data_IF_858539387663
#
_entry.id   IF_858539387663
#
_cell.length_a   1.000
_cell.length_b   1.000
_cell.length_c   1.000
_cell.angle_alpha   90.00
_cell.angle_beta   90.00
_cell.angle_gamma   90.00
#
_symmetry.space_group_name_H-M   'P 1'
#
loop_
_entity.id
_entity.type
_entity.pdbx_description
1 polymer ?
#
# COMPACT_ATOMS: atom_id res chain seq x y z
N UNK A 1 9.60 0.09 -47.75
CA UNK A 1 8.15 0.36 -46.28
C UNK A 1 9.11 1.14 -45.23
N UNK A 2 9.03 2.66 -45.05
CA UNK A 2 10.29 2.86 -44.21
C UNK A 2 9.93 2.55 -42.57
N UNK A 3 10.79 2.48 -41.74
CA UNK A 3 10.14 2.39 -40.59
C UNK A 3 9.02 3.67 -39.98
N UNK A 4 7.99 2.82 -39.24
CA UNK A 4 7.24 3.96 -38.52
C UNK A 4 8.56 4.66 -37.18
N UNK A 5 8.85 5.31 -37.91
CA UNK A 5 10.18 6.40 -36.16
C UNK A 5 9.24 7.24 -35.18
N UNK A 6 7.72 7.75 -36.15
CA UNK A 6 7.04 8.66 -35.11
C UNK A 6 5.87 8.42 -33.91
N UNK A 7 6.05 6.56 -33.96
CA UNK A 7 4.73 6.12 -33.18
C UNK A 7 5.67 5.84 -32.02
N UNK A 8 6.77 4.90 -32.41
CA UNK A 8 7.35 5.11 -31.15
C UNK A 8 8.23 6.44 -29.91
N UNK A 9 8.37 7.39 -30.51
CA UNK A 9 8.41 8.32 -29.77
C UNK A 9 7.62 8.98 -29.41
N UNK A 10 6.15 8.91 -30.18
CA UNK A 10 5.34 9.66 -29.33
C UNK A 10 4.88 8.92 -28.18
N UNK A 11 4.78 7.29 -28.31
CA UNK A 11 4.71 6.25 -27.28
C UNK A 11 5.71 6.41 -26.12
N UNK A 12 6.95 7.15 -26.38
CA UNK A 12 8.05 7.13 -25.31
C UNK A 12 7.78 8.46 -24.50
N UNK A 13 7.06 9.40 -25.36
CA UNK A 13 6.95 10.97 -25.17
C UNK A 13 5.73 11.06 -23.53
N UNK A 14 5.00 10.42 -24.54
CA UNK A 14 3.70 9.74 -23.53
C UNK A 14 3.97 9.38 -22.36
N UNK A 15 4.68 7.98 -22.35
CA UNK A 15 5.01 7.44 -21.08
C UNK A 15 6.11 8.22 -20.08
N UNK A 16 6.74 8.95 -20.61
CA UNK A 16 7.57 10.07 -19.71
C UNK A 16 6.68 10.84 -19.18
N UNK A 17 5.39 11.26 -19.86
CA UNK A 17 5.08 12.17 -19.02
C UNK A 17 3.77 11.72 -18.10
N UNK A 18 3.46 10.95 -18.50
CA UNK A 18 2.44 9.55 -17.10
C UNK A 18 3.85 9.49 -16.27
N UNK A 19 4.79 8.81 -16.71
CA UNK A 19 5.77 8.75 -15.15
C UNK A 19 6.22 10.15 -14.57
N UNK A 20 6.23 11.27 -14.99
CA UNK A 20 6.16 12.37 -14.25
C UNK A 20 4.72 13.24 -13.41
N UNK A 21 3.83 12.76 -14.11
CA UNK A 21 2.36 13.48 -13.61
C UNK A 21 2.43 12.41 -12.62
N UNK A 22 2.57 10.83 -12.32
CA UNK A 22 2.71 9.96 -11.29
C UNK A 22 2.98 10.52 -9.98
N UNK A 23 3.77 11.57 -10.05
CA UNK A 23 4.74 11.98 -8.59
C UNK A 23 3.75 12.97 -8.64
N UNK A 24 2.82 13.79 -8.70
CA UNK A 24 2.10 14.87 -8.28
C UNK A 24 1.36 15.04 -7.19
N UNK A 25 0.23 13.45 -6.64
CA UNK A 25 0.43 13.00 -5.64
C UNK A 25 1.09 13.05 -4.69
N UNK A 26 2.09 12.59 -4.77
CA UNK A 26 3.39 12.72 -3.88
C UNK A 26 3.83 13.75 -3.21
N UNK A 27 4.15 14.89 -4.53
CA UNK A 27 4.60 16.06 -4.25
C UNK A 27 3.52 16.28 -3.53
N UNK A 28 2.42 16.63 -3.54
CA UNK A 28 1.59 17.62 -3.20
C UNK A 28 1.45 16.97 -1.63
N UNK A 29 1.15 15.86 -1.08
CA UNK A 29 1.43 15.09 0.08
C UNK A 29 2.41 16.01 1.39
N UNK A 30 3.55 16.05 0.18
CA UNK A 30 5.07 16.23 0.75
C UNK A 30 4.79 17.40 1.39
N UNK A 31 4.55 18.44 0.49
CA UNK A 31 3.95 19.93 0.65
C UNK A 31 2.88 20.15 1.29
N UNK A 32 2.40 19.19 1.75
CA UNK A 32 0.97 19.68 2.98
C UNK A 32 1.87 19.40 4.45
N UNK A 33 2.70 18.05 4.05
CA UNK A 33 2.99 17.74 5.11
C UNK A 33 4.59 18.49 5.64
N UNK A 34 5.38 19.10 4.61
CA UNK A 34 6.08 20.53 5.40
C UNK A 34 5.67 21.64 5.69
N UNK A 35 4.81 21.85 5.03
CA UNK A 35 3.96 23.26 5.39
C UNK A 35 3.14 22.81 7.25
N UNK A 36 2.57 21.41 7.39
CA UNK A 36 1.94 21.34 8.46
C UNK A 36 3.07 21.58 9.58
N UNK A 37 4.28 20.73 9.02
CA UNK A 37 5.27 21.13 10.26
C UNK A 37 5.81 22.15 10.50
N UNK A 38 5.64 23.38 9.68
CA UNK A 38 6.28 24.50 9.88
C UNK A 38 5.05 25.24 10.42
N UNK A 39 3.78 25.16 10.24
CA UNK A 39 2.42 26.00 10.83
C UNK A 39 2.64 25.38 12.23
N UNK A 40 3.06 23.89 12.46
CA UNK A 40 2.77 23.43 13.92
C UNK A 40 4.23 23.63 14.64
N UNK A 41 5.04 24.08 13.84
CA UNK A 41 6.08 23.73 14.97
C UNK A 41 6.44 25.14 15.22
N UNK A 42 6.67 26.28 14.34
CA UNK A 42 7.55 27.56 14.10
C UNK A 42 5.94 28.31 14.85
N UNK A 43 5.17 28.68 13.89
CA UNK A 43 3.60 29.36 14.16
C UNK A 43 3.08 29.23 15.52
N UNK A 44 2.44 28.15 15.55
CA UNK A 44 2.29 27.40 17.00
C UNK A 44 2.75 27.61 17.87
N UNK A 45 4.00 26.28 17.99
CA UNK A 45 4.59 26.34 19.05
C UNK A 45 5.88 27.11 19.54
N UNK A 46 6.66 27.81 18.67
CA UNK A 46 7.64 29.00 19.31
C UNK A 46 6.78 30.59 19.34
N UNK A 47 5.69 30.76 18.08
CA UNK A 47 5.25 32.19 18.18
C UNK A 47 4.08 32.11 19.03
N UNK A 48 3.18 31.17 19.14
CA UNK A 48 1.87 31.04 19.57
C UNK A 48 1.75 31.11 21.44
N UNK A 49 2.32 29.46 21.65
CA UNK A 49 2.44 28.79 23.09
C UNK A 49 3.30 29.69 23.68
N UNK A 50 3.08 30.75 25.13
CA UNK A 50 3.87 31.16 26.10
C UNK A 50 4.71 30.47 27.03
N UNK A 51 3.76 28.76 26.81
CA UNK A 51 4.32 28.01 28.27
C UNK A 51 5.22 27.49 28.08
N UNK A 52 6.39 27.18 28.53
CA UNK A 52 7.58 26.32 27.76
C UNK A 52 7.48 25.07 28.14
N UNK A 53 6.53 24.72 29.00
CA UNK A 53 6.55 23.43 29.61
C UNK A 53 5.37 22.71 28.31
N UNK A 54 4.69 23.37 28.28
CA UNK A 54 3.49 23.16 27.49
C UNK A 54 4.06 22.73 26.14
N UNK A 55 4.91 23.73 25.77
CA UNK A 55 5.59 24.02 23.77
C UNK A 55 6.61 22.69 23.96
N UNK A 56 7.52 22.51 24.66
CA UNK A 56 8.57 21.02 25.16
C UNK A 56 7.85 19.95 24.55
N UNK A 57 6.59 19.96 25.64
CA UNK A 57 6.24 18.38 25.16
C UNK A 57 4.93 18.48 23.93
N UNK A 58 4.42 19.34 23.76
CA UNK A 58 4.07 19.25 22.33
C UNK A 58 5.20 19.08 21.43
N UNK A 59 6.33 19.66 21.73
CA UNK A 59 7.26 19.25 19.99
C UNK A 59 7.93 18.17 20.16
N UNK A 60 8.14 17.51 21.63
CA UNK A 60 8.42 15.76 21.53
C UNK A 60 7.48 15.00 21.04
N UNK A 61 6.17 15.16 21.39
CA UNK A 61 5.13 14.19 20.67
C UNK A 61 4.88 14.49 19.29
N UNK A 62 5.13 15.60 18.98
CA UNK A 62 4.99 16.12 17.59
C UNK A 62 5.91 15.51 16.67
N UNK A 63 7.09 15.44 17.12
CA UNK A 63 8.17 15.12 16.30
C UNK A 63 8.34 13.28 16.07
N UNK A 64 7.73 12.61 17.36
CA UNK A 64 7.77 11.01 17.23
C UNK A 64 6.84 10.78 16.75
N UNK A 65 5.30 11.57 16.49
CA UNK A 65 4.70 10.96 15.37
C UNK A 65 4.92 11.60 14.06
N UNK A 66 5.50 12.85 13.88
CA UNK A 66 6.17 12.94 12.52
C UNK A 66 7.17 12.03 12.09
N UNK A 67 8.10 11.84 12.65
CA UNK A 67 9.03 10.77 12.33
C UNK A 67 8.45 9.51 11.98
N UNK A 68 7.52 9.12 12.58
CA UNK A 68 6.83 7.22 11.89
C UNK A 68 6.08 7.60 11.53
N UNK A 69 5.08 8.76 11.15
CA UNK A 69 4.75 9.09 10.05
C UNK A 69 5.68 9.03 8.30
N UNK A 70 6.65 10.06 8.50
CA UNK A 70 7.77 10.32 7.27
C UNK A 70 8.27 8.67 6.73
N UNK A 71 8.48 8.04 7.73
CA UNK A 71 9.82 6.95 7.94
C UNK A 71 8.41 5.12 7.17
N UNK A 72 6.98 5.73 7.92
CA UNK A 72 6.06 4.93 6.97
C UNK A 72 5.83 5.06 5.69
N UNK A 73 5.77 6.14 5.49
CA UNK A 73 4.82 6.78 4.41
C UNK A 73 6.23 6.38 3.16
N UNK A 74 7.47 6.95 3.53
CA UNK A 74 8.85 6.72 2.77
C UNK A 74 8.97 5.21 2.42
N UNK A 75 9.14 4.34 3.58
CA UNK A 75 9.39 2.52 3.92
C UNK A 75 7.97 2.16 2.71
N UNK A 76 6.56 2.65 2.50
CA UNK A 76 5.65 2.47 1.67
C UNK A 76 5.88 2.33 0.05
N UNK A 77 6.28 4.42 -0.49
CA UNK A 77 6.60 4.16 -1.49
C UNK A 77 8.01 3.71 -1.79
N UNK A 78 9.42 3.30 -1.16
CA UNK A 78 10.52 2.70 -1.66
C UNK A 78 10.55 1.48 -1.90
N UNK A 79 9.47 0.81 -1.05
CA UNK A 79 9.22 -0.78 -1.11
C UNK A 79 8.89 -1.04 -2.35
N UNK A 80 9.84 -1.52 -3.31
CA UNK A 80 9.87 -2.48 -4.56
C UNK A 80 8.63 -3.17 -4.29
N UNK A 81 7.19 -3.42 -5.17
CA UNK A 81 6.74 -4.48 -5.32
C UNK A 81 7.22 -5.73 -5.81
N UNK A 82 6.67 -6.62 -4.99
CA UNK A 82 7.68 -8.09 -5.08
C UNK A 82 6.86 -8.67 -6.25
N UNK A 83 7.82 -9.14 -7.42
CA UNK A 83 6.98 -9.88 -8.39
C UNK A 83 7.00 -11.54 -8.37
N UNK A 84 6.57 -12.30 -8.98
CA UNK A 84 6.71 -13.90 -9.19
C UNK A 84 7.85 -14.51 -9.40
N UNK A 85 8.26 -15.39 -8.94
CA UNK A 85 9.54 -16.01 -9.52
C UNK A 85 9.62 -16.50 -10.80
N UNK A 86 10.34 -16.68 -11.22
CA UNK A 86 10.61 -17.74 -12.68
C UNK A 86 10.32 -18.82 -13.14
N UNK A 87 10.05 -19.57 -11.61
CA UNK A 87 9.06 -20.99 -11.65
C UNK A 87 7.57 -20.55 -12.16
N UNK A 88 7.37 -20.35 -12.11
CA UNK A 88 5.99 -19.26 -12.01
C UNK A 88 5.93 -19.15 -13.91
N UNK A 89 7.18 -18.63 -14.35
CA UNK A 89 7.27 -18.41 -15.95
C UNK A 89 6.88 -19.84 -16.79
N UNK A 90 6.52 -19.95 -17.86
CA UNK A 90 6.51 -21.28 -18.77
C UNK A 90 8.01 -20.90 -19.42
N UNK A 91 8.26 -22.51 -19.31
CA UNK A 91 9.85 -23.15 -20.32
C UNK A 91 9.46 -22.12 -21.47
N UNK A 92 10.37 -22.20 -22.29
CA UNK A 92 10.91 -21.50 -23.60
C UNK A 92 10.05 -22.46 -24.75
N UNK A 93 10.35 -23.28 -24.13
CA UNK A 93 8.75 -25.20 -25.04
C UNK A 93 8.08 -24.76 -25.38
N UNK A 94 7.02 -24.16 -23.70
CA UNK A 94 6.11 -24.11 -23.55
C UNK A 94 5.31 -22.95 -23.73
N UNK A 95 6.24 -22.28 -23.65
CA UNK A 95 6.27 -20.90 -24.22
C UNK A 95 5.55 -20.70 -25.72
N UNK A 96 6.59 -21.12 -26.83
CA UNK A 96 6.49 -21.26 -28.17
C UNK A 96 5.25 -22.24 -28.47
N UNK A 97 4.96 -23.25 -27.57
CA UNK A 97 3.52 -23.94 -28.12
C UNK A 97 2.28 -23.10 -27.44
N UNK A 98 2.18 -22.68 -26.51
CA UNK A 98 0.96 -21.30 -26.29
C UNK A 98 1.12 -20.68 -26.94
N UNK A 99 2.19 -19.76 -27.70
CA UNK A 99 1.59 -18.70 -28.56
C UNK A 99 1.08 -19.22 -30.02
N UNK A 100 1.31 -20.75 -30.52
CA UNK A 100 0.77 -21.09 -31.79
C UNK A 100 -0.54 -22.03 -31.62
N UNK A 101 -1.28 -22.19 -30.36
CA UNK A 101 -1.97 -23.49 -30.06
C UNK A 101 -3.38 -22.41 -29.96
N UNK A 102 -4.53 -22.74 -29.78
CA UNK A 102 -5.81 -22.10 -29.76
C UNK A 102 -6.41 -22.39 -28.56
N UNK A 103 -7.48 -21.63 -27.89
CA UNK A 103 -7.73 -20.95 -26.20
C UNK A 103 -7.61 -22.13 -25.52
N UNK A 104 -8.45 -23.49 -25.92
CA UNK A 104 -8.68 -24.78 -25.05
C UNK A 104 -7.41 -25.85 -24.98
N UNK A 105 -6.33 -25.60 -26.25
CA UNK A 105 -5.46 -26.13 -25.98
C UNK A 105 -4.23 -25.36 -25.16
N UNK A 106 -4.27 -24.05 -25.34
CA UNK A 106 -3.58 -23.10 -24.70
C UNK A 106 -3.71 -23.58 -22.68
N UNK A 107 -5.17 -23.78 -22.36
CA UNK A 107 -5.26 -23.97 -21.24
C UNK A 107 -5.00 -25.30 -20.88
N UNK A 108 -4.86 -26.48 -21.38
CA UNK A 108 -4.18 -27.62 -21.42
C UNK A 108 -2.97 -27.68 -21.11
N UNK A 109 -2.15 -26.54 -21.99
CA UNK A 109 -0.41 -26.28 -21.58
C UNK A 109 -0.27 -25.78 -20.15
N UNK A 110 -0.96 -24.77 -19.92
CA UNK A 110 -1.21 -23.83 -18.36
C UNK A 110 -1.60 -25.16 -17.30
N UNK A 111 -2.79 -26.08 -17.10
CA UNK A 111 -2.75 -26.96 -16.77
C UNK A 111 -1.85 -27.57 -16.04
N UNK A 112 -0.75 -28.01 -17.33
CA UNK A 112 0.29 -29.08 -16.87
C UNK A 112 1.04 -28.72 -16.27
N UNK A 113 1.82 -27.12 -16.78
CA UNK A 113 2.89 -26.43 -16.16
C UNK A 113 2.46 -25.99 -14.79
N UNK A 114 1.10 -25.75 -14.36
CA UNK A 114 0.75 -25.50 -13.13
C UNK A 114 0.97 -27.05 -11.91
N UNK A 115 1.22 -28.07 -12.10
CA UNK A 115 0.76 -28.97 -11.24
C UNK A 115 1.93 -29.16 -10.44
N UNK A 116 3.23 -28.97 -10.99
CA UNK A 116 4.28 -28.70 -10.44
C UNK A 116 4.16 -27.27 -9.37
N UNK A 117 3.63 -26.31 -9.54
CA UNK A 117 3.56 -25.30 -8.40
C UNK A 117 2.33 -25.31 -7.88
N UNK A 118 2.28 -24.27 -6.81
CA UNK A 118 1.82 -23.98 -5.38
C UNK A 118 0.52 -22.84 -5.67
N UNK A 119 -0.32 -23.57 -6.42
CA UNK A 119 -1.50 -22.80 -7.29
C UNK A 119 -2.57 -23.48 -7.41
N UNK A 120 -3.45 -22.95 -5.77
CA UNK A 120 -4.83 -23.52 -5.97
C UNK A 120 -5.92 -23.02 -5.96
N UNK A 121 -5.62 -21.35 -6.32
CA UNK A 121 -7.10 -20.61 -7.03
C UNK A 121 -6.70 -20.48 -9.12
N UNK A 122 -8.17 -20.68 -9.29
CA UNK A 122 -8.67 -20.38 -10.85
C UNK A 122 -9.22 -19.25 -10.59
N UNK A 123 -9.55 -19.06 -12.20
CA UNK A 123 -10.48 -17.91 -12.84
C UNK A 123 -11.58 -18.51 -12.44
N UNK A 124 -12.96 -18.02 -12.59
CA UNK A 124 -14.24 -17.76 -12.61
C UNK A 124 -14.79 -18.64 -13.22
N UNK A 125 -14.32 -19.28 -14.47
CA UNK A 125 -14.39 -20.26 -15.09
C UNK A 125 -13.73 -21.60 -15.20
N UNK A 126 -13.31 -21.88 -14.25
CA UNK A 126 -12.24 -22.95 -13.42
C UNK A 126 -10.75 -22.65 -14.47
N UNK A 127 -10.36 -21.52 -15.25
CA UNK A 127 -9.06 -21.75 -16.29
C UNK A 127 -7.98 -21.45 -15.16
N UNK A 128 -6.87 -21.88 -15.68
CA UNK A 128 -5.33 -21.33 -14.73
C UNK A 128 -5.51 -19.77 -14.98
N UNK A 129 -5.08 -19.45 -13.75
CA UNK A 129 -5.03 -17.60 -13.81
C UNK A 129 -3.46 -17.36 -14.43
N UNK A 130 -3.26 -17.18 -15.79
CA UNK A 130 -2.17 -16.34 -16.71
C UNK A 130 -2.25 -14.90 -17.04
N UNK A 131 -0.64 -14.55 -16.78
CA UNK A 131 -1.42 -13.34 -17.40
C UNK A 131 -0.04 -13.13 -19.17
N UNK A 132 -0.69 -12.65 -19.75
CA UNK A 132 -0.25 -12.83 -21.37
C UNK A 132 0.76 -11.12 -21.20
N UNK A 133 0.55 -10.57 -20.74
CA UNK A 133 1.63 -9.78 -20.82
C UNK A 133 2.92 -9.77 -20.06
N UNK A 134 2.80 -10.48 -18.75
CA UNK A 134 4.11 -10.38 -18.09
C UNK A 134 4.79 -12.14 -18.06
N UNK A 135 3.52 -13.20 -19.28
CA UNK A 135 3.87 -14.53 -19.62
C UNK A 135 4.23 -15.11 -18.46
N UNK A 136 3.31 -15.10 -17.51
CA UNK A 136 3.84 -15.59 -15.85
C UNK A 136 2.05 -16.18 -15.59
N UNK A 137 1.94 -18.11 -15.15
CA UNK A 137 1.49 -18.32 -14.39
C UNK A 137 1.15 -17.62 -12.58
N UNK A 138 0.41 -16.66 -12.99
CA UNK A 138 -0.43 -16.24 -11.71
C UNK A 138 0.00 -16.75 -10.52
N UNK A 139 0.47 -16.83 -9.37
CA UNK A 139 0.59 -17.16 -8.22
C UNK A 139 -0.68 -16.77 -7.60
N UNK A 140 -0.97 -17.47 -6.30
CA UNK A 140 -2.12 -17.38 -6.06
C UNK A 140 -2.42 -15.96 -5.50
N UNK A 141 -3.06 -15.13 -5.26
CA UNK A 141 -3.42 -13.53 -4.80
C UNK A 141 -2.08 -12.59 -5.59
N UNK A 142 -1.80 -12.99 -7.01
CA UNK A 142 -1.62 -12.09 -7.68
C UNK A 142 -1.92 -11.70 -8.63
N UNK A 143 -1.85 -10.29 -8.95
CA UNK A 143 -2.66 -9.71 -9.63
C UNK A 143 -1.76 -8.81 -10.19
N UNK A 144 -2.02 -8.74 -12.13
CA UNK A 144 -1.39 -7.52 -12.93
C UNK A 144 -1.42 -6.32 -12.64
N UNK A 145 -0.99 -5.30 -12.67
CA UNK A 145 -1.13 -3.81 -12.42
C UNK A 145 -0.57 -3.27 -13.64
N UNK A 146 -1.27 -3.10 -14.55
CA UNK A 146 -0.89 -1.92 -15.77
C UNK A 146 -0.56 -0.82 -15.46
N UNK A 147 -0.78 -0.20 -14.21
CA UNK A 147 0.51 0.84 -14.34
C UNK A 147 2.08 0.70 -13.84
N UNK A 148 1.91 -0.34 -12.86
CA UNK A 148 3.13 -0.99 -12.55
C UNK A 148 3.67 -1.56 -13.56
N UNK A 149 3.45 -1.80 -14.52
CA UNK A 149 3.33 -2.78 -15.94
C UNK A 149 4.49 -4.55 -15.30
N UNK A 150 3.46 -4.64 -14.45
CA UNK A 150 3.67 -6.05 -14.02
C UNK A 150 3.23 -6.48 -13.18
N UNK A 151 2.96 -7.93 -12.30
CA UNK A 151 2.50 -9.29 -11.74
C UNK A 151 2.95 -8.55 -10.34
N UNK A 152 2.26 -8.35 -9.24
CA UNK A 152 2.46 -8.02 -8.19
C UNK A 152 1.91 -9.07 -7.40
N UNK A 153 2.68 -9.65 -6.29
CA UNK A 153 2.20 -10.37 -5.05
C UNK A 153 1.40 -10.22 -3.76
N UNK A 154 0.24 -10.78 -3.72
CA UNK A 154 -0.57 -10.39 -2.82
C UNK A 154 -0.92 -9.27 -3.19
N UNK A 155 -1.09 -8.88 -4.40
CA UNK A 155 -1.64 -7.01 -5.06
C UNK A 155 -2.82 -6.64 -4.03
N UNK A 156 -2.68 -5.91 -3.39
CA UNK A 156 -4.05 -5.34 -2.50
C UNK A 156 -4.74 -3.84 -3.28
N UNK A 157 -3.79 -3.14 -3.77
CA UNK A 157 -4.42 -1.69 -5.04
C UNK A 157 -2.59 -1.64 -5.66
N UNK A 158 -3.10 -0.59 -6.46
CA UNK A 158 -2.45 0.80 -7.17
C UNK A 158 -2.82 2.02 -6.08
N UNK A 159 -1.65 2.43 -5.30
CA UNK A 159 -1.84 3.58 -4.62
C UNK A 159 -1.43 4.74 -5.12
N UNK A 160 -2.04 6.09 -5.94
CA UNK A 160 -1.51 7.07 -6.47
C UNK A 160 -0.53 8.18 -5.20
N UNK A 161 -0.82 8.09 -3.96
CA UNK A 161 -0.39 8.61 -3.22
C UNK A 161 0.67 8.46 -2.70
N UNK A 162 1.31 7.44 -2.56
CA UNK A 162 2.87 6.58 -2.56
C UNK A 162 2.99 6.77 -3.73
N UNK A 163 3.20 6.94 -4.87
CA UNK A 163 3.23 6.45 -6.67
C UNK A 163 3.46 4.87 -6.60
N UNK A 164 2.85 3.69 -5.93
CA UNK A 164 3.41 2.88 -6.20
C UNK A 164 2.18 1.76 -5.87
N UNK A 165 2.55 0.06 -6.41
CA UNK A 165 1.51 -0.87 -5.77
C UNK A 165 1.79 -1.18 -4.51
N UNK A 166 0.69 -1.08 -3.93
CA UNK A 166 0.39 -1.89 -2.13
C UNK A 166 0.08 -3.41 -2.80
N UNK A 167 1.12 -4.08 -2.11
CA UNK A 167 1.24 -5.73 -2.10
C UNK A 167 1.62 -6.43 -1.16
N UNK A 168 2.37 -7.53 -0.91
CA UNK A 168 2.90 -8.50 -0.60
C UNK A 168 4.06 -7.91 0.71
N UNK A 169 5.14 -7.13 -0.43
CA UNK A 169 5.85 -6.40 0.06
C UNK A 169 5.96 -5.02 0.85
N UNK A 170 5.14 -4.26 1.00
CA UNK A 170 5.09 -3.10 1.33
C UNK A 170 2.99 -3.10 2.31
N UNK A 171 2.44 -3.98 2.52
CA UNK A 171 1.27 -3.73 2.98
C UNK A 171 1.68 -2.93 4.55
N UNK A 172 2.55 -4.26 5.13
CA UNK A 172 2.75 -3.40 6.18
C UNK A 172 2.79 -2.18 6.54
N UNK A 173 3.79 -1.72 5.79
CA UNK A 173 4.28 0.08 5.67
C UNK A 173 3.19 0.43 5.61
N UNK A 174 2.07 0.03 4.34
CA UNK A 174 1.13 1.22 4.06
C UNK A 174 0.50 1.25 5.38
N UNK A 175 -0.36 0.02 6.11
CA UNK A 175 -1.21 0.02 7.12
C UNK A 175 -0.63 0.53 8.78
N UNK A 176 0.56 0.81 8.69
CA UNK A 176 1.53 1.52 9.54
C UNK A 176 1.39 2.95 9.60
N UNK A 177 1.56 3.43 7.90
CA UNK A 177 1.72 4.93 7.47
C UNK A 177 -0.07 5.28 7.32
N UNK A 178 -0.83 4.53 7.24
CA UNK A 178 -2.61 4.94 7.60
C UNK A 178 -2.42 5.09 9.40
N UNK A 179 -2.09 4.11 9.91
CA UNK A 179 -1.99 4.71 11.62
C UNK A 179 -0.84 5.72 11.73
N UNK A 180 0.06 6.41 11.49
CA UNK A 180 0.58 7.37 12.06
C UNK A 180 0.27 8.39 11.28
N UNK A 181 -0.32 8.49 10.10
CA UNK A 181 -1.07 9.51 9.77
C UNK A 181 -2.40 9.88 10.13
N UNK A 182 -2.85 8.93 10.84
CA UNK A 182 -4.00 9.01 11.99
C UNK A 182 -3.63 9.69 12.87
N UNK A 183 -2.94 9.14 13.83
CA UNK A 183 -2.25 9.36 15.21
C UNK A 183 -1.59 11.23 14.54
N UNK A 184 -1.00 11.50 13.60
CA UNK A 184 -0.41 12.59 12.86
C UNK A 184 -1.34 14.05 13.51
N UNK A 185 -2.31 13.44 12.46
CA UNK A 185 -3.80 14.43 12.17
C UNK A 185 -4.51 14.32 13.56
N UNK A 186 -4.80 13.41 14.21
CA UNK A 186 -5.76 13.56 15.84
C UNK A 186 -4.96 14.51 16.55
N UNK A 187 -3.41 14.25 16.44
CA UNK A 187 -2.85 15.19 17.63
C UNK A 187 -2.20 16.28 17.70
N UNK A 188 -2.33 16.83 15.81
CA UNK A 188 -2.52 17.74 15.60
C UNK A 188 -3.61 18.75 16.04
N UNK A 189 -4.83 18.03 15.79
CA UNK A 189 -5.93 18.54 15.44
C UNK A 189 -6.26 18.98 17.36
N UNK A 190 -6.01 18.24 18.28
CA UNK A 190 -6.73 17.80 19.21
C UNK A 190 -5.69 19.08 20.17
N UNK A 191 -4.57 19.58 19.85
CA UNK A 191 -3.36 19.98 20.32
C UNK A 191 -3.79 21.88 19.50
N UNK A 192 -4.38 21.51 18.50
CA UNK A 192 -4.68 23.16 18.00
C UNK A 192 -5.93 23.22 18.16
N UNK A 193 -6.83 22.89 18.86
CA UNK A 193 -8.08 23.27 18.72
C UNK A 193 -8.13 24.21 19.59
N UNK A 194 -7.81 24.08 21.17
CA UNK A 194 -7.20 25.16 22.05
C UNK A 194 -6.75 26.53 21.50
N UNK A 195 -6.03 26.57 20.67
CA UNK A 195 -5.23 27.93 20.13
C UNK A 195 -6.35 28.15 18.74
N UNK A 196 -7.08 27.47 18.24
CA UNK A 196 -8.46 27.25 17.17
C UNK A 196 -9.24 28.61 18.19
N UNK A 197 -9.96 27.87 19.54
CA UNK A 197 -11.17 28.68 20.14
C UNK A 197 -10.23 30.56 20.33
N UNK A 198 -8.97 30.15 20.73
CA UNK A 198 -8.36 31.61 21.29
C UNK A 198 -8.35 32.25 20.34
N UNK A 199 -7.82 32.18 19.04
CA UNK A 199 -7.89 32.90 17.66
C UNK A 199 -9.32 33.63 17.30
N UNK A 200 -10.16 32.40 17.67
CA UNK A 200 -11.48 32.84 16.70
C UNK A 200 -12.46 33.66 18.08
N UNK A 201 -12.00 33.54 18.94
CA UNK A 201 -12.56 34.86 20.13
C UNK A 201 -11.82 35.61 20.53
N UNK A 202 -10.60 35.82 19.57
CA UNK A 202 -10.11 36.96 19.64
C UNK A 202 -9.26 37.64 21.02
N UNK A 203 -8.85 36.22 21.48
CA UNK A 203 -8.18 35.83 22.89
C UNK A 203 -6.36 36.20 22.63
N UNK A 204 -6.39 35.55 21.12
CA UNK A 204 -4.75 36.35 20.86
C UNK A 204 -4.76 37.12 19.40
N UNK A 205 -3.93 37.98 19.35
CA UNK A 205 -3.48 38.95 18.46
C UNK A 205 -3.35 38.42 16.96
N UNK A 206 -4.40 39.02 15.72
CA UNK A 206 -4.62 38.78 14.49
C UNK A 206 -2.99 39.17 14.31
N UNK A 207 -2.16 38.08 14.04
CA UNK A 207 -0.84 37.57 13.21
C UNK A 207 -1.05 36.79 12.23
N UNK A 208 0.17 36.48 11.47
CA UNK A 208 0.25 35.62 9.98
C UNK A 208 -0.20 34.27 11.29
N UNK A 209 0.19 34.02 12.40
CA UNK A 209 0.05 32.44 13.13
C UNK A 209 -1.65 32.43 13.24
N UNK A 210 -2.37 33.66 13.21
CA UNK A 210 -3.98 32.86 13.16
C UNK A 210 -4.40 32.33 11.56
N UNK A 211 -3.67 32.55 10.85
CA UNK A 211 -4.22 31.68 9.00
C UNK A 211 -3.18 30.28 9.60
N UNK A 212 -2.07 29.96 9.69
CA UNK A 212 -1.76 28.82 9.67
C UNK A 212 -2.35 28.49 10.88
N UNK A 213 -2.69 28.17 12.21
CA UNK A 213 -3.24 27.73 12.86
C UNK A 213 -4.49 27.02 12.55
N UNK A 214 -5.68 28.20 12.03
CA UNK A 214 -7.05 27.85 11.65
C UNK A 214 -6.84 26.78 10.35
N UNK A 215 -6.24 26.97 9.07
CA UNK A 215 -6.05 26.40 8.44
C UNK A 215 -5.82 24.66 8.70
N UNK A 216 -4.06 24.93 9.65
CA UNK A 216 -3.91 23.47 10.15
C UNK A 216 -5.04 22.73 11.00
N UNK A 217 -5.86 22.93 11.68
CA UNK A 217 -7.24 22.26 12.48
C UNK A 217 -7.93 21.86 11.28
N UNK A 218 -8.40 22.58 10.04
CA UNK A 218 -9.35 22.09 9.20
C UNK A 218 -9.02 21.04 8.39
N UNK A 219 -7.52 21.15 7.68
CA UNK A 219 -6.59 20.22 7.07
C UNK A 219 -6.41 18.95 8.03
N UNK A 220 -5.67 19.07 9.34
CA UNK A 220 -5.75 17.93 10.24
C UNK A 220 -7.08 17.16 10.52
N UNK A 221 -8.29 17.73 10.75
CA UNK A 221 -9.82 17.20 10.68
C UNK A 221 -10.40 16.62 9.60
N UNK A 222 -10.01 17.18 8.93
CA UNK A 222 -10.62 16.44 7.63
C UNK A 222 -9.72 15.02 6.54
N UNK A 223 -8.01 15.12 6.57
CA UNK A 223 -7.59 13.80 6.65
C UNK A 223 -8.04 13.22 7.56
N UNK A 224 -8.12 12.81 9.09
CA UNK A 224 -8.29 12.65 9.65
C UNK A 224 -9.86 11.75 9.42
N UNK A 225 -10.54 12.13 8.82
CA UNK A 225 -11.71 11.60 9.16
C UNK A 225 -11.94 10.59 7.86
N UNK A 226 -11.20 11.35 6.87
CA UNK A 226 -10.94 9.87 5.56
C UNK A 226 -9.62 8.82 5.64
N UNK A 227 -8.60 9.10 6.50
CA UNK A 227 -7.81 8.27 6.91
C UNK A 227 -8.28 7.74 8.12
N UNK A 228 -9.50 7.94 9.09
CA UNK A 228 -10.08 6.67 9.57
C UNK A 228 -10.68 5.53 9.22
N UNK A 229 -11.81 6.10 7.69
CA UNK A 229 -12.06 5.22 7.25
C UNK A 229 -11.50 4.06 6.66
N UNK A 230 -10.12 4.46 5.96
CA UNK A 230 -9.40 3.57 5.50
C UNK A 230 -8.98 2.84 6.04
N UNK A 231 -8.53 3.23 7.53
CA UNK A 231 -7.51 2.96 8.01
C UNK A 231 -8.49 1.50 8.68
N UNK A 232 -9.83 2.15 9.37
CA UNK A 232 -10.92 0.89 9.17
C UNK A 232 -11.31 -0.47 8.59
N UNK A 233 -11.09 0.08 7.63
CA UNK A 233 -11.56 -1.18 6.36
C UNK A 233 -10.36 -1.63 6.64
N UNK A 234 -8.91 -1.48 6.41
CA UNK A 234 -7.56 -1.94 5.73
C UNK A 234 -7.56 -3.24 7.48
N UNK A 235 -7.92 -2.58 8.76
CA UNK A 235 -8.22 -3.41 10.05
C UNK A 235 -8.70 -4.77 9.90
N UNK A 236 -10.26 -4.31 9.28
CA UNK A 236 -10.88 -5.22 8.74
C UNK A 236 -10.35 -6.36 7.58
N UNK A 237 -9.78 -6.09 6.61
CA UNK A 237 -8.80 -6.91 6.46
C UNK A 237 -8.27 -7.52 6.25
N UNK A 238 -7.13 -6.79 7.28
CA UNK A 238 -6.12 -7.88 8.01
C UNK A 238 -6.62 -8.72 8.89
N UNK A 239 -7.96 -8.85 9.54
CA UNK A 239 -8.42 -9.03 10.06
C UNK A 239 -9.06 -10.55 10.11
N UNK A 240 -9.46 -10.68 8.15
CA UNK A 240 -9.78 -11.47 7.33
C UNK A 240 -8.71 -12.11 6.54
N UNK A 241 -7.62 -11.61 6.52
CA UNK A 241 -6.78 -11.99 5.88
C UNK A 241 -6.90 -11.53 4.24
N UNK A 242 -7.83 -10.85 3.62
CA UNK A 242 -7.92 -10.27 2.49
C UNK A 242 -7.73 -9.35 2.16
N UNK A 243 -7.31 -9.31 0.77
CA UNK A 243 -6.78 -7.92 -0.22
C UNK A 243 -8.27 -7.21 -0.44
N UNK A 244 -8.03 -5.92 -0.80
CA UNK A 244 -9.00 -5.25 -1.51
C UNK A 244 -9.63 -6.03 -2.74
N UNK A 245 -9.16 -6.35 -3.48
CA UNK A 245 -9.36 -7.60 -4.46
C UNK A 245 -10.33 -8.48 -4.22
N UNK A 246 -9.50 -9.22 -2.95
CA UNK A 246 -10.27 -9.96 -2.78
C UNK A 246 -11.73 -9.98 -2.22
N UNK A 247 -11.43 -9.10 -1.76
CA UNK A 247 -13.05 -8.28 -0.56
C UNK A 247 -14.30 -8.13 -1.28
N UNK A 248 -14.01 -7.65 -3.25
CA UNK A 248 -14.56 -6.99 -4.34
C UNK A 248 -14.86 -8.80 -4.85
N UNK A 249 -14.25 -9.59 -4.75
CA UNK A 249 -14.25 -10.59 -5.84
C UNK A 249 -13.59 -11.69 -4.91
N UNK A 250 -14.69 -12.63 -4.60
CA UNK A 250 -13.71 -13.74 -3.56
C UNK A 250 -13.26 -15.19 -4.39
N UNK A 251 -12.00 -14.97 -4.38
CA UNK A 251 -11.10 -15.82 -4.60
C UNK A 251 -11.65 -17.72 -4.91
N UNK A 252 -11.16 -17.80 -6.09
CA UNK A 252 -12.27 -19.27 -6.80
C UNK A 252 -11.22 -20.36 -6.35
N UNK A 253 -11.39 -20.89 -5.21
CA UNK A 253 -11.04 -22.49 -4.98
C UNK A 253 -11.49 -23.66 -5.64
N UNK A 254 -10.49 -24.77 -5.58
CA UNK A 254 -11.23 -25.74 -5.88
C UNK A 254 -12.86 -26.28 -5.79
N UNK A 255 -12.81 -26.08 -4.31
CA UNK A 255 -14.51 -26.28 -4.28
C UNK A 255 -15.11 -24.86 -4.40
N UNK A 256 -14.73 -24.29 -4.93
CA UNK A 256 -16.11 -22.90 -5.76
C UNK A 256 -15.26 -21.79 -4.95
N UNK A 257 -16.15 -20.86 -5.34
CA UNK A 257 -15.56 -19.09 -4.66
C UNK A 257 -15.81 -19.06 -3.24
N UNK A 258 -14.32 -18.88 -2.71
CA UNK A 258 -14.52 -18.41 -1.15
C UNK A 258 -13.82 -17.27 -0.49
N UNK A 259 -14.66 -16.49 -0.30
CA UNK A 259 -14.06 -14.77 0.82
C UNK A 259 -12.65 -15.46 2.16
N UNK A 260 -12.85 -16.62 2.19
CA UNK A 260 -12.16 -17.28 3.71
C UNK A 260 -11.52 -18.22 3.46
N UNK A 261 -10.93 -18.47 2.44
CA UNK A 261 -10.15 -19.60 2.07
C UNK A 261 -8.96 -19.36 2.67
N UNK A 262 -8.60 -18.13 2.69
CA UNK A 262 -7.13 -17.22 3.33
C UNK A 262 -6.65 -17.36 4.69
N UNK A 263 -8.53 -17.41 5.33
CA UNK A 263 -8.13 -16.59 6.56
C UNK A 263 -7.72 -18.31 7.40
N UNK A 264 -7.22 -17.41 8.72
CA UNK A 264 -6.11 -18.65 9.64
C UNK A 264 -7.02 -18.54 10.93
N UNK A 265 -7.47 -18.00 11.14
CA UNK A 265 -8.14 -17.09 12.07
C UNK A 265 -7.80 -15.69 13.25
N UNK A 266 -8.09 -15.00 13.72
CA UNK A 266 -7.93 -13.59 13.37
C UNK A 266 -6.26 -13.13 13.97
N UNK A 267 -5.99 -14.08 14.98
CA UNK A 267 -4.60 -13.28 15.59
C UNK A 267 -3.61 -13.94 14.19
N UNK A 268 -3.41 -15.32 14.05
CA UNK A 268 -2.75 -15.58 12.43
C UNK A 268 -2.70 -14.67 11.47
N UNK A 269 -3.78 -14.25 11.31
CA UNK A 269 -4.09 -13.41 10.09
C UNK A 269 -3.17 -12.05 10.36
N UNK A 270 -3.41 -11.78 11.68
CA UNK A 270 -2.84 -10.64 11.61
C UNK A 270 -1.14 -10.76 11.96
N UNK A 271 -0.62 -11.66 12.49
CA UNK A 271 0.83 -12.22 12.76
C UNK A 271 1.41 -12.07 10.94
N UNK A 272 0.48 -12.97 9.85
CA UNK A 272 0.92 -12.83 8.33
C UNK A 272 1.02 -11.74 7.86
N UNK A 273 0.54 -10.00 8.24
CA UNK A 273 0.48 -9.47 7.64
C UNK A 273 1.97 -8.64 9.08
N UNK A 274 2.39 -8.54 10.29
CA UNK A 274 2.86 -8.14 10.62
C UNK A 274 4.60 -8.57 11.35
N UNK A 275 4.18 -10.18 11.27
CA UNK A 275 5.42 -11.25 11.29
C UNK A 275 5.12 -11.35 13.28
N UNK A 276 5.65 -12.51 13.83
CA UNK A 276 5.98 -13.12 14.75
C UNK A 276 6.06 -12.02 15.85
N UNK A 277 7.37 -11.46 15.30
CA UNK A 277 8.13 -10.73 16.58
C UNK A 277 7.40 -9.01 16.87
N UNK A 278 6.41 -9.37 18.13
CA UNK A 278 5.51 -8.54 18.49
C UNK A 278 6.08 -6.98 18.46
N UNK A 279 7.85 -7.02 18.79
CA UNK A 279 8.46 -5.95 19.12
C UNK A 279 8.67 -4.66 17.94
N UNK A 280 8.72 -5.57 16.91
CA UNK A 280 8.73 -5.07 15.38
C UNK A 280 7.41 -4.65 15.02
N UNK A 281 6.45 -4.65 15.16
CA UNK A 281 5.12 -4.49 15.22
C UNK A 281 4.62 -3.09 14.74
N UNK A 282 4.68 -2.03 15.47
CA UNK A 282 4.84 -0.43 14.86
C UNK A 282 6.20 0.19 14.29
N UNK A 283 7.36 -0.42 14.17
CA UNK A 283 8.16 -0.13 13.77
C UNK A 283 7.98 -0.53 12.05
N UNK A 284 8.14 0.49 10.92
CA UNK A 284 8.11 -0.24 9.69
C UNK A 284 9.26 -0.58 8.86
N UNK A 285 9.43 -1.64 9.79
CA UNK A 285 10.69 -2.86 9.36
C UNK A 285 9.85 -4.17 9.19
N UNK A 286 10.75 -5.12 7.79
CA UNK A 286 10.85 -6.04 7.18
C UNK A 286 10.32 -6.49 8.06
N UNK A 287 9.51 -7.86 8.76
CA UNK A 287 9.18 -8.56 10.01
C UNK A 287 8.97 -9.93 9.50
N UNK A 288 8.76 -10.15 8.43
CA UNK A 288 8.28 -11.25 7.69
C UNK A 288 9.62 -11.61 7.50
N UNK A 289 9.85 -13.23 7.96
CA UNK A 289 11.20 -13.51 7.19
C UNK A 289 11.37 -13.71 6.45
N UNK A 290 12.19 -12.86 5.53
CA UNK A 290 12.97 -13.97 4.45
C UNK A 290 13.40 -14.77 4.62
N UNK A 291 12.45 -15.93 4.50
CA UNK A 291 12.55 -16.98 4.23
C UNK A 291 13.16 -17.10 3.04
N UNK A 292 14.46 -18.58 3.03
CA UNK A 292 15.06 -18.45 1.70
C UNK A 292 14.30 -18.41 0.55
N UNK A 293 14.79 -18.40 -1.00
CA UNK A 293 13.63 -18.37 -2.12
C UNK A 293 12.91 -19.73 -2.09
N UNK A 294 13.09 -20.71 -1.82
CA UNK A 294 12.04 -21.97 -1.86
C UNK A 294 10.66 -21.85 -0.46
N UNK A 295 10.93 -20.66 0.54
CA UNK A 295 9.94 -21.09 1.24
C UNK A 295 9.30 -19.26 1.30
N UNK A 296 9.87 -19.11 0.49
CA UNK A 296 8.81 -17.61 0.12
C UNK A 296 7.38 -18.27 -0.18
N UNK A 297 6.76 -19.45 -0.56
CA UNK A 297 5.85 -20.03 -0.88
C UNK A 297 5.43 -20.66 0.79
N UNK A 298 6.08 -20.82 1.59
CA UNK A 298 5.59 -21.48 2.80
C UNK A 298 4.56 -20.06 3.48
N UNK A 299 5.42 -19.14 3.41
CA UNK A 299 4.57 -17.64 3.99
C UNK A 299 3.29 -17.50 3.12
N UNK A 300 3.06 -18.18 2.25
CA UNK A 300 1.78 -17.38 1.29
C UNK A 300 0.24 -18.02 1.21
N UNK A 301 1.19 -19.25 1.60
CA UNK A 301 0.55 -20.70 1.36
C UNK A 301 -0.06 -21.82 2.47
N UNK A 302 1.22 -21.83 3.46
CA UNK A 302 0.84 -22.67 4.84
C UNK A 302 0.86 -22.26 5.97
N UNK A 303 -0.71 -22.13 6.34
CA UNK A 303 -0.97 -22.36 7.67
C UNK A 303 -2.67 -22.53 7.47
N UNK A 304 -3.03 -23.47 6.73
CA UNK A 304 -4.32 -24.25 6.43
C UNK A 304 -4.22 -25.32 6.86
N UNK A 305 -5.13 -25.61 8.21
CA UNK A 305 -5.32 -26.70 8.70
C UNK A 305 -4.42 -28.04 8.47
N UNK A 306 -3.63 -28.51 9.12
CA UNK A 306 -3.47 -29.81 9.59
C UNK A 306 -4.88 -29.97 10.94
#
# INVERSE_FOLDING_TARGET
EFPSGNSDLDDYSNRCCQRSLAWIPVIFINLVVGWSYYAYVVELCIFTIPNNAEKISYLVVFHLFFIMFIWSYWKTICSRPASPSKEFCLAKVEKEQYEKEQPDAQQDILKKAAVGLPVYTRTGTGAVRYCDHCQVIKPDRCHHCSTCDMCVLKMDHHCPWVNNCVGFSNYKFFVLFLAYSMLYCVFIAATVLQYFIKFWTNQLPDTHAKFHVLFLFFVAAMFFISILSLFSYHLWLVGKNRTTIEAFRAPVFRNGPDKNGFSLGFSRNVVEVFGDQKKYWMFPIYTRCTCSPQNLFTCLIFKGKS
#
